data_IF_973307671458
#
_entry.id   IF_973307671458
#
_cell.length_a   1.000
_cell.length_b   1.000
_cell.length_c   1.000
_cell.angle_alpha   90.00
_cell.angle_beta   90.00
_cell.angle_gamma   90.00
#
_symmetry.space_group_name_H-M   'P 1'
#
loop_
_entity.id
_entity.type
_entity.pdbx_description
1 polymer ?
#
# COMPACT_ATOMS: atom_id res chain seq x y z
N UNK A 1 1.07 6.24 26.87
CA UNK A 1 2.22 5.30 25.96
C UNK A 1 1.22 3.99 25.78
N UNK A 2 1.14 3.72 24.85
CA UNK A 2 0.28 2.37 24.88
C UNK A 2 1.46 1.31 23.98
N UNK A 3 1.42 0.70 25.43
CA UNK A 3 2.54 -0.51 24.92
C UNK A 3 1.71 -2.05 24.59
N UNK A 4 1.57 -2.16 22.49
CA UNK A 4 1.19 -3.18 21.85
C UNK A 4 2.07 -4.12 22.67
N UNK A 5 1.47 -5.17 23.36
CA UNK A 5 1.88 -6.45 23.43
C UNK A 5 1.71 -7.74 22.49
N UNK A 6 2.12 -7.73 21.73
CA UNK A 6 2.35 -8.70 20.55
C UNK A 6 2.29 -10.00 21.01
N UNK A 7 1.06 -10.92 20.69
CA UNK A 7 0.98 -12.15 20.88
C UNK A 7 1.47 -13.42 20.27
N UNK A 8 1.92 -13.14 18.91
CA UNK A 8 2.32 -13.63 17.56
C UNK A 8 3.62 -13.19 17.60
N UNK A 9 4.51 -14.50 17.19
CA UNK A 9 5.45 -14.07 16.45
C UNK A 9 5.76 -13.34 14.99
N UNK A 10 5.79 -12.40 15.16
CA UNK A 10 6.22 -11.21 13.49
C UNK A 10 7.29 -10.87 12.90
N UNK A 11 7.93 -12.21 12.09
CA UNK A 11 9.51 -12.18 11.96
C UNK A 11 9.71 -11.39 11.05
N UNK A 12 10.61 -10.24 10.77
CA UNK A 12 11.39 -9.46 9.95
C UNK A 12 12.39 -9.78 9.25
N UNK A 13 12.85 -9.60 8.07
CA UNK A 13 13.93 -9.27 7.62
C UNK A 13 14.61 -8.74 6.50
N UNK A 14 15.56 -8.02 6.57
CA UNK A 14 15.82 -6.72 5.04
C UNK A 14 17.73 -7.63 4.94
N UNK A 15 17.79 -7.46 3.50
CA UNK A 15 18.66 -7.86 2.98
C UNK A 15 19.25 -6.09 1.74
N UNK A 16 20.77 -5.83 2.11
CA UNK A 16 20.81 -4.49 0.99
C UNK A 16 22.29 -4.73 0.55
N UNK A 17 22.81 -4.94 -0.40
CA UNK A 17 23.81 -5.21 -1.49
C UNK A 17 24.02 -3.57 -1.95
N UNK A 18 25.32 -3.24 -1.57
CA UNK A 18 25.53 -1.76 -3.02
C UNK A 18 27.01 -1.93 -2.91
N UNK A 19 27.34 -1.65 -4.57
CA UNK A 19 28.63 -1.74 -5.40
C UNK A 19 28.88 -0.88 -5.66
N UNK A 20 29.83 -0.07 -5.49
CA UNK A 20 30.33 1.00 -6.41
C UNK A 20 31.22 1.07 -7.11
N UNK A 21 31.54 0.88 -8.54
CA UNK A 21 32.50 1.20 -9.36
C UNK A 21 33.32 2.27 -10.02
N UNK A 22 33.74 2.48 -11.12
CA UNK A 22 34.77 3.51 -11.38
C UNK A 22 33.29 4.21 -12.60
N UNK A 23 32.94 3.85 -13.02
CA UNK A 23 31.78 4.11 -13.78
C UNK A 23 30.37 3.65 -13.54
N UNK A 24 29.91 3.26 -12.72
CA UNK A 24 28.81 2.94 -12.21
C UNK A 24 28.82 2.41 -10.54
N UNK A 25 27.04 2.31 -10.38
CA UNK A 25 26.95 1.94 -8.80
C UNK A 25 25.80 1.67 -8.61
N UNK A 26 25.57 0.77 -8.21
CA UNK A 26 24.09 -0.34 -8.08
C UNK A 26 24.04 -0.56 -6.28
N UNK A 27 22.64 -0.39 -5.76
CA UNK A 27 22.24 -0.25 -4.67
C UNK A 27 20.93 -1.36 -4.85
N UNK A 28 21.00 -2.32 -3.99
CA UNK A 28 19.92 -2.97 -4.48
C UNK A 28 19.54 -3.81 -2.72
N UNK A 29 18.06 -3.39 -2.44
CA UNK A 29 17.28 -3.69 -1.20
C UNK A 29 16.31 -4.68 -1.26
N UNK A 30 16.37 -5.72 -0.39
CA UNK A 30 14.76 -6.46 -0.35
C UNK A 30 15.01 -6.43 0.91
N UNK A 31 13.47 -6.26 1.62
CA UNK A 31 12.92 -6.77 2.61
C UNK A 31 11.74 -7.75 2.51
N UNK A 32 11.21 -8.16 3.73
CA UNK A 32 10.43 -9.27 3.78
C UNK A 32 9.34 -9.08 5.21
N UNK A 33 8.34 -8.98 5.81
CA UNK A 33 8.20 -9.14 7.00
C UNK A 33 6.81 -9.74 6.71
N UNK A 34 6.49 -10.72 7.70
CA UNK A 34 4.93 -11.69 7.92
C UNK A 34 4.70 -10.71 9.32
N UNK A 35 3.41 -10.61 9.18
CA UNK A 35 2.56 -9.73 10.50
C UNK A 35 1.53 -10.32 10.80
N UNK A 36 1.49 -10.80 11.96
CA UNK A 36 0.56 -11.68 12.70
C UNK A 36 0.23 -10.59 13.94
N UNK A 37 -1.07 -10.17 14.06
CA UNK A 37 -1.62 -9.81 14.97
C UNK A 37 -2.94 -10.16 15.62
N UNK A 38 -3.55 -9.68 16.60
CA UNK A 38 -5.00 -9.94 17.37
C UNK A 38 -5.23 -8.77 18.22
N UNK A 39 -6.78 -8.19 18.10
CA UNK A 39 -6.69 -7.24 18.78
C UNK A 39 -8.04 -7.39 19.44
N UNK A 40 -8.11 -7.72 20.34
CA UNK A 40 -9.86 -7.55 20.86
C UNK A 40 -9.87 -6.03 21.50
N UNK A 41 -11.68 -5.79 21.36
CA UNK A 41 -12.05 -4.33 21.22
C UNK A 41 -13.68 -4.66 21.85
N UNK A 42 -13.78 -4.03 23.10
CA UNK A 42 -15.08 -4.03 23.87
C UNK A 42 -15.65 -2.64 23.84
N UNK A 43 -17.05 -2.51 23.21
CA UNK A 43 -18.21 -1.21 23.53
C UNK A 43 -19.21 -1.44 24.24
N UNK A 44 -19.24 -0.87 24.98
CA UNK A 44 -20.49 -1.04 26.03
C UNK A 44 -21.46 0.85 25.30
N UNK A 45 -22.20 0.65 24.80
CA UNK A 45 -23.14 2.39 24.73
C UNK A 45 -24.75 2.26 25.31
N UNK A 46 -25.04 2.91 25.84
CA UNK A 46 -26.54 3.12 26.67
C UNK A 46 -27.15 4.51 26.02
N UNK A 47 -27.31 4.03 24.58
CA UNK A 47 -28.44 5.10 23.96
C UNK A 47 -29.50 5.63 24.00
N UNK A 48 -30.49 6.12 24.27
CA UNK A 48 -31.78 6.62 24.57
C UNK A 48 -32.80 6.63 23.52
N UNK A 49 -33.78 5.99 23.49
CA UNK A 49 -34.70 5.88 22.86
C UNK A 49 -36.16 5.83 22.91
N UNK A 50 -36.94 6.92 22.44
CA UNK A 50 -38.13 7.16 22.99
C UNK A 50 -37.88 7.31 24.51
N UNK A 51 -37.40 7.75 25.38
CA UNK A 51 -36.77 8.32 27.03
C UNK A 51 -36.62 6.80 27.58
N UNK A 52 -36.41 5.76 27.03
CA UNK A 52 -36.04 4.62 27.06
C UNK A 52 -34.48 4.53 27.01
N UNK A 53 -33.48 4.12 28.10
CA UNK A 53 -32.02 4.16 28.07
C UNK A 53 -32.20 2.21 27.71
N UNK A 54 -31.18 1.82 26.92
CA UNK A 54 -30.85 0.24 26.19
C UNK A 54 -29.49 0.10 26.23
N UNK A 55 -29.21 -1.06 26.56
CA UNK A 55 -27.60 -1.30 26.46
C UNK A 55 -27.57 -2.10 25.45
N UNK A 56 -26.04 -1.39 24.64
CA UNK A 56 -25.87 -1.86 23.77
C UNK A 56 -24.49 -2.64 24.03
N UNK A 57 -24.18 -3.93 24.05
CA UNK A 57 -22.48 -4.10 23.92
C UNK A 57 -21.95 -5.18 22.71
N UNK A 58 -20.77 -4.84 22.38
CA UNK A 58 -20.48 -5.54 21.33
C UNK A 58 -18.76 -5.45 21.70
N UNK A 59 -18.73 -6.80 21.08
CA UNK A 59 -17.22 -7.59 21.45
C UNK A 59 -16.60 -7.41 19.86
N UNK A 60 -15.71 -7.16 19.85
CA UNK A 60 -14.92 -7.59 18.39
C UNK A 60 -13.52 -7.87 18.43
N UNK A 61 -13.43 -8.95 17.69
CA UNK A 61 -12.24 -9.45 17.89
C UNK A 61 -11.57 -9.32 16.09
N UNK A 62 -10.15 -9.05 16.14
CA UNK A 62 -9.78 -8.62 14.94
C UNK A 62 -8.36 -9.80 15.23
N UNK A 63 -8.27 -10.56 13.79
CA UNK A 63 -7.26 -11.32 13.45
C UNK A 63 -6.61 -10.60 12.47
N UNK A 64 -5.52 -10.22 12.33
CA UNK A 64 -4.71 -10.10 11.21
C UNK A 64 -3.38 -10.80 10.32
N UNK A 65 -3.63 -11.75 9.60
CA UNK A 65 -1.87 -12.45 9.06
C UNK A 65 -1.86 -11.75 7.79
N UNK A 66 -0.88 -11.56 7.65
CA UNK A 66 -0.09 -10.82 5.94
C UNK A 66 1.49 -10.73 5.85
N UNK A 67 1.69 -10.71 4.71
CA UNK A 67 2.86 -11.06 4.03
C UNK A 67 3.68 -10.00 3.38
N UNK A 68 4.35 -9.12 3.44
CA UNK A 68 4.80 -7.84 2.73
C UNK A 68 6.12 -8.75 2.16
N UNK A 69 6.61 -7.65 1.21
CA UNK A 69 7.84 -8.02 0.31
C UNK A 69 8.11 -6.43 -0.41
N UNK A 70 9.14 -6.17 -0.16
CA UNK A 70 9.84 -5.00 -0.73
C UNK A 70 11.14 -5.25 -1.35
N UNK A 71 10.91 -4.38 -2.43
CA UNK A 71 12.37 -4.61 -3.44
C UNK A 71 12.54 -3.57 -3.90
N UNK A 72 13.68 -3.33 -3.81
CA UNK A 72 14.37 -2.00 -4.56
C UNK A 72 15.15 -1.97 -5.02
N UNK A 73 16.07 -1.11 -6.37
CA UNK A 73 17.47 -1.37 -6.96
C UNK A 73 17.29 0.50 -7.54
N UNK A 74 18.51 0.49 -7.41
CA UNK A 74 19.17 2.17 -8.22
C UNK A 74 20.56 1.57 -8.90
N UNK A 75 20.44 1.97 -10.17
CA UNK A 75 21.85 1.94 -10.70
C UNK A 75 21.93 3.20 -11.50
N UNK A 76 23.41 3.76 -10.95
CA UNK A 76 23.62 5.17 -11.66
C UNK A 76 24.66 4.41 -12.16
N UNK A 77 24.96 5.28 -13.65
CA UNK A 77 26.25 4.71 -14.55
C UNK A 77 26.56 6.37 -15.28
N UNK A 78 27.85 6.67 -15.15
CA UNK A 78 28.60 7.50 -15.67
C UNK A 78 29.03 7.41 -16.94
N UNK A 79 28.33 8.11 -18.07
CA UNK A 79 28.29 7.70 -19.90
C UNK A 79 29.80 8.36 -19.80
N UNK A 80 30.93 8.38 -21.03
CA UNK A 80 32.38 8.70 -21.12
C UNK A 80 31.80 10.15 -21.68
N UNK A 81 30.42 10.66 -21.89
CA UNK A 81 30.58 12.48 -22.25
C UNK A 81 30.11 12.53 -21.23
N UNK A 82 30.49 12.22 -19.87
CA UNK A 82 29.87 12.90 -18.53
C UNK A 82 28.43 13.51 -18.72
N UNK A 83 27.91 12.62 -19.49
CA UNK A 83 26.21 12.35 -19.27
C UNK A 83 26.49 11.33 -18.26
N UNK A 84 25.01 11.42 -17.20
CA UNK A 84 24.32 10.26 -16.51
C UNK A 84 23.01 9.52 -16.98
N UNK A 85 23.51 8.19 -16.47
CA UNK A 85 21.94 7.94 -16.66
C UNK A 85 21.70 6.87 -15.52
N UNK A 86 20.57 7.15 -14.91
CA UNK A 86 20.14 6.93 -13.30
C UNK A 86 18.29 5.90 -13.78
N UNK A 87 18.71 4.56 -13.26
CA UNK A 87 17.66 3.81 -13.22
C UNK A 87 17.29 3.49 -12.20
N UNK A 88 15.84 3.53 -11.30
CA UNK A 88 15.64 3.08 -10.41
C UNK A 88 14.33 2.32 -10.47
N UNK A 89 14.08 1.33 -9.21
CA UNK A 89 12.79 0.35 -9.62
C UNK A 89 12.30 0.19 -7.68
N UNK A 90 10.94 0.26 -7.50
CA UNK A 90 10.79 -0.47 -6.66
C UNK A 90 9.59 -1.23 -6.72
N UNK A 91 9.75 -2.29 -5.71
CA UNK A 91 8.41 -2.65 -5.77
C UNK A 91 8.00 -3.02 -4.60
N UNK A 92 6.40 -3.19 -4.01
CA UNK A 92 5.53 -3.58 -2.78
C UNK A 92 4.86 -4.43 -2.86
N UNK A 93 4.60 -5.85 -2.76
CA UNK A 93 4.18 -6.49 -3.09
C UNK A 93 3.56 -6.74 -1.48
N UNK A 94 1.77 -6.75 -1.20
CA UNK A 94 1.15 -6.98 0.06
C UNK A 94 0.33 -8.04 -0.22
N UNK A 95 -0.04 -9.57 0.73
CA UNK A 95 -0.75 -10.32 0.60
C UNK A 95 -1.63 -10.42 1.79
N UNK A 96 -2.58 -9.93 2.43
CA UNK A 96 -3.31 -10.27 3.53
C UNK A 96 -3.94 -11.92 3.17
N UNK A 97 -3.08 -12.62 4.12
CA UNK A 97 -3.52 -14.08 3.92
C UNK A 97 -4.84 -14.26 4.38
N UNK A 98 -5.14 -13.66 5.46
CA UNK A 98 -6.50 -13.23 5.89
C UNK A 98 -6.61 -12.43 7.18
N UNK A 99 -7.44 -11.37 6.70
CA UNK A 99 -7.92 -10.55 8.21
C UNK A 99 -9.38 -10.96 8.41
N UNK A 100 -9.24 -11.41 9.83
CA UNK A 100 -10.99 -12.11 9.98
C UNK A 100 -11.54 -10.71 11.12
N UNK A 101 -12.85 -10.63 10.86
CA UNK A 101 -13.30 -9.40 12.03
C UNK A 101 -14.70 -10.12 12.39
N UNK A 102 -14.58 -10.77 14.05
CA UNK A 102 -15.66 -11.14 14.38
C UNK A 102 -16.33 -10.33 15.56
N UNK A 103 -17.56 -10.01 15.21
CA UNK A 103 -18.08 -9.19 16.23
C UNK A 103 -19.55 -9.48 16.59
N UNK A 104 -19.91 -9.51 18.04
CA UNK A 104 -21.45 -9.62 18.45
C UNK A 104 -21.92 -8.47 19.06
N UNK A 105 -23.33 -7.99 18.88
CA UNK A 105 -23.85 -7.11 19.02
C UNK A 105 -24.86 -8.02 19.81
N UNK A 106 -25.34 -7.07 21.33
CA UNK A 106 -26.38 -7.78 22.47
C UNK A 106 -26.96 -6.67 22.47
N UNK A 107 -28.24 -6.07 22.10
CA UNK A 107 -29.48 -5.33 22.67
C UNK A 107 -30.28 -5.87 23.65
N UNK A 108 -30.28 -4.84 25.20
CA UNK A 108 -30.73 -5.83 26.15
C UNK A 108 -32.30 -5.53 25.93
N UNK A 109 -32.87 -4.18 24.93
CA UNK A 109 -34.29 -3.89 25.37
C UNK A 109 -35.17 -5.64 24.41
N UNK A 110 -35.00 -6.29 23.47
CA UNK A 110 -35.62 -7.34 23.15
C UNK A 110 -34.73 -8.67 23.19
N UNK A 111 -33.31 -8.31 23.58
CA UNK A 111 -32.38 -9.64 23.17
C UNK A 111 -32.42 -9.89 22.17
N UNK A 112 -31.97 -9.36 21.59
CA UNK A 112 -31.51 -9.41 19.81
C UNK A 112 -30.07 -9.57 19.75
N UNK A 113 -29.39 -10.61 19.71
CA UNK A 113 -28.13 -10.98 19.56
C UNK A 113 -27.63 -11.19 17.86
N UNK A 114 -26.80 -10.40 17.07
CA UNK A 114 -25.81 -10.42 15.91
C UNK A 114 -24.73 -10.91 15.77
N UNK A 115 -24.04 -11.97 15.69
CA UNK A 115 -22.46 -12.43 15.37
C UNK A 115 -22.73 -11.91 14.06
N UNK A 116 -21.47 -10.95 13.67
CA UNK A 116 -20.77 -11.19 12.47
C UNK A 116 -19.65 -11.32 12.48
N UNK A 117 -19.17 -11.97 11.05
CA UNK A 117 -18.28 -12.36 10.72
C UNK A 117 -17.82 -11.86 9.62
N UNK A 118 -16.77 -11.15 9.39
CA UNK A 118 -16.39 -10.22 8.30
C UNK A 118 -14.94 -10.60 7.79
N UNK A 119 -14.54 -11.75 6.68
CA UNK A 119 -13.59 -12.09 6.26
C UNK A 119 -12.76 -11.19 5.01
N UNK A 120 -11.62 -10.29 5.25
CA UNK A 120 -10.95 -9.92 4.19
C UNK A 120 -10.05 -10.13 3.66
N UNK A 121 -9.75 -10.64 2.65
CA UNK A 121 -8.58 -10.66 1.39
C UNK A 121 -8.58 -10.09 0.36
N UNK A 122 -6.84 -10.47 -0.12
CA UNK A 122 -6.76 -9.93 -1.30
C UNK A 122 -5.31 -9.76 -1.63
N UNK A 123 -4.62 -9.09 -2.71
CA UNK A 123 -3.19 -8.72 -2.61
C UNK A 123 -3.28 -7.42 -3.13
N UNK A 124 -2.17 -6.82 -3.06
CA UNK A 124 -2.03 -5.56 -4.08
C UNK A 124 -0.64 -5.25 -4.30
N UNK A 125 -0.54 -4.45 -5.32
CA UNK A 125 0.90 -4.60 -5.77
C UNK A 125 1.66 -3.58 -6.43
N UNK A 126 2.31 -2.76 -6.23
CA UNK A 126 2.79 -1.55 -6.59
C UNK A 126 4.10 -1.71 -7.49
N UNK A 127 4.12 -1.43 -8.56
CA UNK A 127 5.71 -1.44 -9.26
C UNK A 127 5.91 0.51 -9.54
N UNK A 128 6.92 1.01 -9.33
CA UNK A 128 7.36 1.95 -9.48
C UNK A 128 8.51 1.91 -10.23
N UNK A 129 9.30 2.07 -11.83
CA UNK A 129 10.10 2.21 -12.52
C UNK A 129 10.72 3.74 -12.54
N UNK A 130 11.41 4.21 -12.67
CA UNK A 130 11.92 5.82 -12.94
C UNK A 130 13.83 5.50 -14.23
N UNK A 131 13.63 5.95 -14.89
CA UNK A 131 15.00 6.34 -15.65
C UNK A 131 14.98 7.71 -15.96
N UNK A 132 16.32 8.51 -15.70
CA UNK A 132 16.63 9.80 -15.36
C UNK A 132 18.14 9.96 -16.26
N UNK A 133 18.16 10.49 -17.39
CA UNK A 133 19.12 11.12 -18.19
C UNK A 133 19.68 12.53 -17.75
N UNK A 134 20.79 12.63 -17.76
CA UNK A 134 21.25 13.89 -17.28
C UNK A 134 22.44 14.11 -18.53
N UNK A 135 22.44 15.13 -18.91
CA UNK A 135 23.27 15.23 -20.37
C UNK A 135 24.64 16.70 -19.79
N UNK A 136 25.97 16.17 -19.91
CA UNK A 136 26.50 17.79 -19.67
C UNK A 136 26.16 18.88 -20.16
N UNK A 137 25.32 18.64 -21.22
CA UNK A 137 25.26 20.60 -21.58
C UNK A 137 23.71 20.85 -21.07
N UNK A 138 23.10 20.33 -20.15
CA UNK A 138 22.11 20.86 -19.73
C UNK A 138 20.80 19.87 -19.51
N UNK A 139 20.68 19.18 -20.84
CA UNK A 139 19.62 18.44 -21.48
C UNK A 139 19.45 17.18 -19.87
N UNK A 140 18.12 17.01 -19.92
CA UNK A 140 17.71 16.19 -18.80
C UNK A 140 16.45 15.73 -19.51
N UNK A 141 16.14 14.94 -19.72
CA UNK A 141 15.03 13.87 -19.62
C UNK A 141 14.62 12.31 -19.20
N UNK A 142 13.29 12.14 -18.65
CA UNK A 142 13.45 11.10 -18.23
C UNK A 142 11.84 10.33 -17.88
N UNK A 143 11.88 9.31 -17.62
CA UNK A 143 10.59 8.68 -17.37
C UNK A 143 10.33 8.15 -16.01
N UNK A 144 9.15 7.85 -15.58
CA UNK A 144 8.77 7.53 -14.63
C UNK A 144 7.48 6.24 -15.12
N UNK A 145 7.23 5.38 -14.26
CA UNK A 145 6.38 4.56 -14.68
C UNK A 145 6.05 3.64 -13.52
N UNK A 146 4.30 4.13 -13.28
CA UNK A 146 3.54 3.31 -11.89
C UNK A 146 2.70 2.74 -12.27
N UNK A 147 2.94 1.30 -12.00
CA UNK A 147 1.76 0.45 -11.79
C UNK A 147 1.42 -0.41 -10.59
N UNK A 148 -0.11 0.16 -9.99
CA UNK A 148 -0.79 -0.50 -9.12
C UNK A 148 -1.91 -1.52 -9.33
N UNK A 149 -1.89 -2.51 -8.67
CA UNK A 149 -2.99 -3.47 -9.07
C UNK A 149 -3.30 -3.54 -7.41
N UNK A 150 -5.00 -3.62 -6.79
CA UNK A 150 -5.29 -3.98 -5.95
C UNK A 150 -6.78 -4.87 -5.79
N UNK A 151 -6.86 -5.97 -5.60
CA UNK A 151 -7.62 -7.33 -5.08
C UNK A 151 -7.98 -7.29 -4.06
N UNK A 152 -9.41 -6.69 -3.93
CA UNK A 152 -10.03 -7.08 -2.74
C UNK A 152 -11.14 -7.88 -2.56
N UNK A 153 -11.41 -8.71 -1.57
CA UNK A 153 -12.27 -9.34 -1.55
C UNK A 153 -12.87 -9.71 -0.37
N UNK A 154 -13.98 -9.45 -0.15
CA UNK A 154 -14.90 -9.22 1.61
C UNK A 154 -16.33 -10.07 1.68
N UNK A 155 -15.86 -11.04 2.48
CA UNK A 155 -17.22 -11.94 2.55
C UNK A 155 -18.02 -11.41 4.35
N UNK A 156 -18.65 -10.82 4.38
CA UNK A 156 -19.32 -10.84 5.71
C UNK A 156 -20.73 -11.49 5.54
N UNK A 157 -20.74 -12.37 6.62
CA UNK A 157 -21.71 -13.57 6.97
C UNK A 157 -22.58 -12.55 8.41
N UNK A 158 -23.54 -12.23 8.37
CA UNK A 158 -24.78 -12.36 9.72
C UNK A 158 -25.44 -13.21 10.19
N UNK A 159 -25.38 -13.44 11.64
CA UNK A 159 -26.04 -14.66 12.00
C UNK A 159 -27.03 -13.79 12.90
N UNK A 160 -28.05 -14.09 12.78
CA UNK A 160 -29.73 -13.63 13.77
C UNK A 160 -29.89 -14.24 14.49
N UNK A 161 -29.79 -14.86 16.06
CA UNK A 161 -30.54 -15.86 16.52
C UNK A 161 -31.88 -16.10 16.41
N UNK A 162 -32.60 -15.49 15.66
CA UNK A 162 -34.20 -16.12 14.92
C UNK A 162 -34.47 -15.65 13.66
N UNK A 163 -33.58 -15.19 13.12
CA UNK A 163 -33.67 -15.11 11.32
C UNK A 163 -32.50 -15.82 10.34
N UNK A 164 -32.89 -15.75 9.42
CA UNK A 164 -32.21 -16.22 8.06
C UNK A 164 -31.22 -15.71 7.98
N UNK A 165 -29.64 -16.27 8.27
CA UNK A 165 -28.45 -16.25 8.08
C UNK A 165 -27.88 -15.32 6.79
N UNK A 166 -27.65 -14.03 6.83
CA UNK A 166 -27.37 -12.96 5.91
C UNK A 166 -25.36 -13.36 4.91
N UNK A 167 -25.60 -13.29 3.98
CA UNK A 167 -24.18 -13.57 3.47
C UNK A 167 -24.19 -12.38 2.66
N UNK A 168 -22.94 -11.39 2.39
CA UNK A 168 -22.59 -10.69 1.51
C UNK A 168 -21.52 -10.82 1.16
N UNK A 169 -21.09 -10.90 -0.09
CA UNK A 169 -19.75 -11.35 -0.81
C UNK A 169 -19.78 -10.11 -1.79
N UNK A 170 -18.49 -8.96 -1.85
CA UNK A 170 -17.85 -8.14 -2.69
C UNK A 170 -16.65 -8.61 -2.85
N UNK A 171 -16.17 -8.74 -4.42
CA UNK A 171 -15.06 -8.47 -4.78
C UNK A 171 -15.04 -6.96 -5.59
N UNK A 172 -14.03 -6.34 -4.84
CA UNK A 172 -13.73 -4.76 -6.05
C UNK A 172 -11.67 -5.42 -6.36
N UNK A 173 -11.54 -4.95 -7.80
CA UNK A 173 -10.37 -5.08 -8.48
C UNK A 173 -10.20 -3.45 -9.19
N UNK A 174 -8.94 -3.28 -8.92
CA UNK A 174 -8.58 -1.80 -8.78
C UNK A 174 -6.93 -1.78 -9.42
N UNK A 175 -7.11 -1.54 -10.72
CA UNK A 175 -5.34 -0.83 -11.44
C UNK A 175 -5.38 0.17 -12.11
N UNK A 176 -4.13 0.61 -11.73
CA UNK A 176 -3.71 2.15 -12.31
C UNK A 176 -2.39 1.95 -12.99
N UNK A 177 -2.38 2.64 -14.24
CA UNK A 177 -1.52 2.52 -14.64
C UNK A 177 -1.16 3.85 -14.86
N UNK A 178 0.16 4.59 -15.01
CA UNK A 178 0.55 5.84 -15.07
C UNK A 178 1.72 6.03 -15.76
N UNK A 179 2.16 6.58 -17.09
CA UNK A 179 3.36 7.09 -17.15
C UNK A 179 3.32 8.31 -17.16
N UNK A 180 4.56 8.99 -16.80
CA UNK A 180 5.06 10.84 -17.07
C UNK A 180 6.35 10.30 -17.90
N UNK A 181 6.45 11.25 -18.90
CA UNK A 181 7.66 11.68 -19.67
C UNK A 181 7.92 12.79 -19.48
N UNK A 182 9.34 13.23 -18.89
CA UNK A 182 9.62 15.16 -18.80
C UNK A 182 11.00 15.21 -19.83
N UNK A 183 11.33 16.09 -20.18
CA UNK A 183 12.49 16.91 -20.98
C UNK A 183 12.56 18.14 -20.21
N UNK A 184 13.86 18.61 -20.59
CA UNK A 184 14.16 19.76 -19.80
C UNK A 184 15.55 20.16 -20.28
N UNK A 185 15.47 21.20 -21.23
CA UNK A 185 17.22 21.79 -22.02
C UNK A 185 17.03 23.31 -21.15
N UNK A 186 18.46 22.79 -20.62
CA UNK A 186 18.37 24.50 -20.01
C UNK A 186 20.02 24.95 -20.32
N UNK A 187 20.07 25.55 -21.78
CA UNK A 187 21.59 25.87 -22.23
C UNK A 187 21.63 27.46 -21.85
N UNK A 188 23.26 27.79 -21.73
CA UNK A 188 23.37 29.14 -21.55
C UNK A 188 24.04 29.59 -23.01
N UNK A 189 22.71 30.44 -23.71
CA UNK A 189 22.75 30.81 -24.85
C UNK A 189 24.22 31.96 -24.64
N UNK A 190 24.48 32.69 -23.87
CA UNK A 190 25.23 33.63 -23.91
C UNK A 190 25.75 34.35 -22.06
N UNK A 191 26.69 34.21 -21.89
CA UNK A 191 27.15 34.86 -20.77
C UNK A 191 25.98 35.64 -19.46
N UNK A 192 24.67 35.54 -19.86
CA UNK A 192 23.49 36.23 -19.32
C UNK A 192 22.34 36.44 -19.46
N UNK A 193 22.04 34.66 -20.38
CA UNK A 193 20.76 33.91 -20.30
C UNK A 193 20.93 33.03 -20.86
N UNK A 194 19.78 32.53 -19.30
CA UNK A 194 19.53 30.57 -19.81
C UNK A 194 18.37 30.67 -19.95
N UNK A 195 17.89 29.66 -20.89
CA UNK A 195 16.75 29.30 -21.18
C UNK A 195 16.41 27.74 -21.24
N UNK A 196 15.46 27.66 -20.60
CA UNK A 196 14.97 26.05 -20.08
C UNK A 196 13.65 26.10 -20.85
N UNK A 197 13.44 25.34 -21.51
CA UNK A 197 12.19 24.12 -22.17
C UNK A 197 11.98 23.29 -20.77
N UNK A 198 10.32 23.29 -20.69
CA UNK A 198 10.25 22.07 -19.65
C UNK A 198 8.56 21.41 -20.16
N UNK A 199 8.39 19.88 -20.76
CA UNK A 199 7.85 19.67 -21.21
C UNK A 199 7.35 18.12 -20.18
N UNK A 200 6.14 17.88 -20.05
CA UNK A 200 5.49 17.21 -18.92
C UNK A 200 4.40 16.07 -19.92
N UNK A 201 3.86 15.55 -19.92
CA UNK A 201 2.86 13.89 -20.39
C UNK A 201 2.74 13.42 -19.34
N UNK A 202 1.63 13.28 -19.35
CA UNK A 202 0.97 12.42 -18.34
C UNK A 202 -0.10 11.26 -19.16
N UNK A 203 -0.04 10.28 -18.89
CA UNK A 203 -1.07 9.09 -19.43
C UNK A 203 -1.60 8.14 -18.21
N UNK A 204 -3.24 8.34 -17.59
CA UNK A 204 -3.77 7.61 -17.27
C UNK A 204 -4.26 6.51 -17.80
N UNK A 205 -4.80 5.56 -17.71
CA UNK A 205 -5.34 4.05 -18.14
C UNK A 205 -5.72 3.53 -17.11
N UNK A 206 -7.42 3.71 -16.97
CA UNK A 206 -8.61 3.25 -15.78
C UNK A 206 -8.91 2.01 -16.49
N UNK A 207 -9.17 0.62 -16.26
CA UNK A 207 -10.05 -0.32 -16.88
C UNK A 207 -11.34 0.08 -16.84
#
# INVERSE_FOLDING_TARGET
>A
MTGKQGYFFSPSGQANLSYIGKNYSADISYSAAYDHGRQEEEMIARPTVNDRPYDIRQDDWYNNVSLSHNIRGAFDFDLKSKDRLSLSYTGRFYDPDKVSRRGALTEFVDIRRVETELELSGASNLHNARMDYIGHKGFRAGMDYTFYKNDDKQHLVNDFEKEEEQTISTLSSQQVQRVDLYMNDSRKLKKRMDVGLRSRCFFFRYP
#
